data_IF_758672225214
#
_entry.id   IF_758672225214
#
_cell.length_a   1.000
_cell.length_b   1.000
_cell.length_c   1.000
_cell.angle_alpha   90.00
_cell.angle_beta   90.00
_cell.angle_gamma   90.00
#
_symmetry.space_group_name_H-M   'P 1'
#
loop_
_entity.id
_entity.type
_entity.pdbx_description
1 polymer ?
#
# COMPACT_ATOMS: atom_id res chain seq x y z
N UNK A 1 62.85 -12.55 -35.93
CA UNK A 1 62.87 -11.54 -34.74
C UNK A 1 61.15 -11.93 -34.02
N UNK A 2 62.04 -13.35 -33.49
CA UNK A 2 62.83 -13.63 -32.09
C UNK A 2 62.89 -12.43 -31.18
N UNK A 3 62.90 -13.30 -29.78
CA UNK A 3 62.97 -13.02 -28.56
C UNK A 3 61.42 -12.42 -28.06
N UNK A 4 60.66 -12.96 -26.75
CA UNK A 4 61.52 -13.75 -25.36
C UNK A 4 61.36 -12.28 -24.51
N UNK A 5 60.74 -12.48 -23.20
CA UNK A 5 60.82 -13.32 -22.27
C UNK A 5 59.77 -12.81 -21.08
N UNK A 6 59.11 -13.76 -20.18
CA UNK A 6 58.63 -13.71 -18.55
C UNK A 6 59.60 -13.51 -17.64
N UNK A 7 59.24 -13.86 -16.61
CA UNK A 7 58.83 -12.66 -14.94
C UNK A 7 59.92 -12.81 -14.16
N UNK A 8 59.91 -12.08 -13.12
CA UNK A 8 60.24 -12.32 -12.42
C UNK A 8 59.45 -11.82 -10.68
N UNK A 9 59.63 -12.97 -9.86
CA UNK A 9 59.04 -12.93 -8.28
C UNK A 9 59.73 -13.04 -8.01
N UNK A 10 60.17 -11.86 -6.49
CA UNK A 10 61.18 -11.86 -5.46
C UNK A 10 60.28 -11.91 -4.14
N UNK A 11 60.15 -13.10 -3.44
CA UNK A 11 59.89 -13.20 -2.23
C UNK A 11 60.76 -12.88 -0.88
N UNK A 12 60.69 -12.24 -0.18
CA UNK A 12 61.30 -13.04 1.53
C UNK A 12 60.75 -12.16 2.60
N UNK A 13 60.56 -13.34 3.47
CA UNK A 13 60.21 -13.73 4.60
C UNK A 13 61.13 -12.87 6.05
N UNK A 14 60.51 -13.15 7.36
CA UNK A 14 61.20 -13.36 8.50
C UNK A 14 61.75 -12.18 9.24
N UNK A 15 60.40 -11.56 10.58
CA UNK A 15 60.31 -11.53 12.09
C UNK A 15 61.14 -10.72 12.57
N UNK A 16 60.78 -10.05 13.39
CA UNK A 16 60.89 -9.59 14.28
C UNK A 16 60.47 -8.72 15.32
N UNK A 17 59.77 -9.54 16.81
CA UNK A 17 58.30 -8.72 17.44
C UNK A 17 59.07 -7.55 18.04
N UNK A 18 58.38 -6.33 18.65
CA UNK A 18 58.24 -5.53 19.37
C UNK A 18 57.10 -5.47 20.58
N UNK A 19 57.17 -5.80 21.91
CA UNK A 19 55.83 -5.42 22.03
C UNK A 19 55.36 -4.28 22.74
N UNK A 20 54.24 -4.07 21.86
CA UNK A 20 53.43 -2.91 22.64
C UNK A 20 52.11 -3.37 23.56
N UNK A 21 52.17 -3.27 25.01
CA UNK A 21 51.52 -3.64 26.03
C UNK A 21 50.09 -2.99 25.82
N UNK A 22 48.94 -4.23 26.80
CA UNK A 22 47.84 -4.11 26.72
C UNK A 22 47.69 -2.83 27.15
N UNK A 23 46.69 -2.06 26.69
CA UNK A 23 45.72 -0.91 27.39
C UNK A 23 44.68 -0.87 27.09
N UNK A 24 44.05 -2.11 27.73
CA UNK A 24 42.70 -2.30 27.40
C UNK A 24 41.67 -1.44 27.73
N UNK A 25 40.98 -0.48 27.07
CA UNK A 25 39.79 0.14 27.37
C UNK A 25 38.62 -1.06 27.60
N UNK A 26 38.85 -1.02 28.90
CA UNK A 26 37.22 -1.99 29.24
C UNK A 26 36.45 -0.51 29.03
N UNK A 27 35.93 -0.78 27.83
CA UNK A 27 34.51 -0.54 27.88
C UNK A 27 33.48 -0.84 28.53
N UNK A 28 33.81 -0.75 30.03
CA UNK A 28 31.84 -1.04 31.14
C UNK A 28 31.22 -0.61 30.53
N UNK A 29 30.74 -1.11 29.74
CA UNK A 29 29.04 -0.98 29.19
C UNK A 29 28.65 -1.11 30.84
N UNK A 30 28.85 -0.17 31.35
CA UNK A 30 28.02 0.29 32.48
C UNK A 30 26.53 0.32 31.71
N UNK A 31 25.37 -0.48 32.19
CA UNK A 31 24.65 -0.56 32.08
C UNK A 31 24.18 0.61 33.31
N UNK A 32 24.01 1.56 32.72
CA UNK A 32 23.44 2.70 33.52
C UNK A 32 22.29 2.29 33.44
N UNK A 33 21.24 1.33 34.42
CA UNK A 33 20.15 1.34 34.55
C UNK A 33 19.32 2.19 34.34
N UNK A 34 18.39 2.51 33.05
CA UNK A 34 17.70 3.31 32.39
C UNK A 34 16.74 3.09 33.89
N UNK A 35 17.28 4.14 34.83
CA UNK A 35 16.56 4.78 35.44
C UNK A 35 15.33 5.37 34.58
N UNK A 36 14.10 4.89 34.60
CA UNK A 36 12.95 4.99 34.00
C UNK A 36 12.82 6.74 34.51
N UNK A 37 13.18 7.33 33.68
CA UNK A 37 12.65 9.00 33.60
C UNK A 37 11.24 9.21 34.00
N UNK A 38 10.96 9.09 35.30
CA UNK A 38 9.49 9.45 36.37
C UNK A 38 9.86 10.97 36.05
N UNK A 39 9.17 12.11 35.33
CA UNK A 39 8.05 12.68 35.71
C UNK A 39 6.92 12.59 36.25
N UNK A 40 7.15 12.96 37.62
CA UNK A 40 5.53 12.60 38.04
C UNK A 40 3.95 13.17 37.28
N UNK A 41 4.48 14.43 36.67
CA UNK A 41 3.05 14.59 35.22
C UNK A 41 2.94 12.93 34.68
N UNK A 42 3.90 12.72 33.76
CA UNK A 42 3.89 11.76 33.27
C UNK A 42 3.45 10.26 33.71
N UNK A 43 3.86 9.86 35.21
CA UNK A 43 3.65 8.97 36.05
C UNK A 43 2.79 8.60 37.23
N UNK A 44 2.00 10.24 37.08
CA UNK A 44 0.96 9.95 37.62
C UNK A 44 -0.44 10.35 36.75
N UNK A 45 0.13 10.18 35.09
CA UNK A 45 -0.69 9.64 34.47
C UNK A 45 -1.56 8.54 33.75
N UNK A 46 -2.28 8.27 33.77
CA UNK A 46 -3.17 6.73 33.69
C UNK A 46 -4.02 6.67 32.37
N UNK A 47 -3.46 5.78 31.20
CA UNK A 47 -3.93 5.75 30.29
C UNK A 47 -5.48 4.93 30.42
N UNK A 48 -6.77 5.19 29.40
CA UNK A 48 -8.22 4.67 29.91
C UNK A 48 -8.05 2.89 30.05
N UNK A 49 -7.21 2.03 29.63
CA UNK A 49 -6.47 0.81 30.12
C UNK A 49 -6.02 0.41 31.47
N UNK A 50 -5.79 1.63 32.22
CA UNK A 50 -4.98 1.73 33.55
C UNK A 50 -3.53 1.18 34.00
N UNK A 51 -3.09 1.41 32.20
CA UNK A 51 -1.89 1.95 32.41
C UNK A 51 -0.83 3.37 32.57
N UNK A 52 -0.17 3.59 33.31
CA UNK A 52 1.00 4.65 33.82
C UNK A 52 1.75 4.66 32.81
N UNK A 53 1.74 5.83 32.47
CA UNK A 53 2.74 6.93 31.06
C UNK A 53 4.00 6.44 31.62
N UNK A 54 5.07 6.35 31.05
CA UNK A 54 6.31 7.06 31.60
C UNK A 54 7.23 8.04 30.12
N UNK A 55 8.19 8.51 30.20
CA UNK A 55 8.88 9.43 29.74
C UNK A 55 9.83 8.64 28.28
N UNK A 56 9.26 8.94 26.84
CA UNK A 56 10.08 8.64 26.15
C UNK A 56 10.34 9.18 25.01
N UNK A 57 10.68 9.15 23.71
CA UNK A 57 10.98 10.06 22.95
C UNK A 57 10.21 9.20 22.00
N UNK A 58 9.56 10.20 20.94
CA UNK A 58 8.40 9.40 19.86
C UNK A 58 9.55 7.99 19.00
N UNK A 59 10.42 8.18 19.01
CA UNK A 59 11.09 6.62 17.96
C UNK A 59 10.86 5.63 18.84
N UNK A 60 10.99 5.60 20.63
CA UNK A 60 10.69 4.47 21.03
C UNK A 60 9.79 4.44 21.80
N UNK A 61 8.42 5.10 21.03
CA UNK A 61 7.01 4.89 21.67
C UNK A 61 6.60 4.54 20.10
N UNK A 62 6.54 3.32 19.88
CA UNK A 62 5.88 2.78 18.31
C UNK A 62 4.37 3.06 18.74
N UNK A 63 3.89 3.29 17.47
CA UNK A 63 1.99 2.87 17.60
C UNK A 63 1.63 4.94 17.88
N UNK A 64 2.63 6.14 17.88
CA UNK A 64 2.35 7.39 17.71
C UNK A 64 1.33 7.02 19.15
N UNK A 65 1.63 6.75 20.10
CA UNK A 65 0.87 6.47 21.62
C UNK A 65 1.59 7.70 22.36
N UNK A 66 1.69 8.83 22.43
CA UNK A 66 2.09 9.71 23.69
C UNK A 66 1.73 10.89 23.96
N UNK A 67 1.83 11.62 24.89
CA UNK A 67 0.83 12.99 25.43
C UNK A 67 2.42 13.99 25.30
N UNK A 68 2.05 15.01 24.76
CA UNK A 68 3.21 16.25 24.94
C UNK A 68 2.76 17.23 26.25
N UNK A 69 3.68 17.43 26.66
CA UNK A 69 3.86 18.73 27.72
C UNK A 69 4.14 17.73 29.65
N UNK A 70 3.40 16.18 29.42
CA UNK A 70 3.82 15.51 30.63
C UNK A 70 4.95 15.23 30.87
N UNK A 71 6.05 15.52 30.56
CA UNK A 71 7.68 14.95 30.74
C UNK A 71 8.09 16.91 30.33
N UNK A 72 8.14 17.67 31.16
CA UNK A 72 8.66 19.04 31.21
C UNK A 72 10.22 18.83 31.30
N UNK A 73 10.62 18.03 32.45
CA UNK A 73 11.55 18.17 32.98
C UNK A 73 12.67 17.59 31.94
N UNK A 74 12.06 17.08 30.44
CA UNK A 74 13.02 16.05 29.38
C UNK A 74 12.92 16.90 28.15
N UNK A 75 12.07 18.42 27.85
CA UNK A 75 12.58 18.87 26.92
C UNK A 75 11.42 18.58 25.74
N UNK A 76 11.47 19.22 24.87
CA UNK A 76 10.17 19.24 23.82
C UNK A 76 10.11 18.20 23.16
N UNK A 77 11.05 17.08 22.88
CA UNK A 77 11.66 15.95 22.22
C UNK A 77 11.28 14.72 23.08
N UNK A 78 10.65 14.67 24.44
CA UNK A 78 10.42 13.64 25.17
C UNK A 78 8.87 13.93 25.45
N UNK A 79 8.02 12.95 25.21
CA UNK A 79 6.82 12.72 25.64
C UNK A 79 6.55 11.53 26.60
N UNK A 80 5.18 11.96 27.44
CA UNK A 80 4.80 10.74 27.86
C UNK A 80 3.95 9.30 27.11
N UNK A 81 4.62 8.30 26.90
CA UNK A 81 4.44 7.19 26.53
C UNK A 81 3.32 6.23 27.50
N UNK A 82 2.84 5.45 26.84
CA UNK A 82 1.47 4.34 27.54
C UNK A 82 2.09 3.09 26.56
N UNK A 83 2.12 2.18 27.20
CA UNK A 83 2.95 0.83 26.52
C UNK A 83 0.92 -0.31 25.83
N UNK A 84 1.07 -0.38 25.28
CA UNK A 84 -0.18 0.01 24.50
C UNK A 84 -0.71 -1.60 23.97
N UNK A 85 0.27 -2.32 23.54
CA UNK A 85 1.14 -3.38 22.99
C UNK A 85 -0.22 -4.11 22.98
N UNK A 86 -1.17 -4.59 23.71
CA UNK A 86 -2.42 -5.21 23.45
C UNK A 86 -3.87 -4.97 23.76
N UNK A 87 -3.81 -3.63 22.82
CA UNK A 87 -4.94 -3.19 22.33
C UNK A 87 -6.10 -2.46 23.11
N UNK A 88 -5.59 -1.47 24.44
CA UNK A 88 -6.29 -1.17 25.39
C UNK A 88 -6.43 0.55 25.21
N UNK A 89 -5.93 1.11 24.27
CA UNK A 89 -5.35 2.46 24.42
C UNK A 89 -6.63 3.44 23.30
N UNK A 90 -7.48 3.53 23.02
CA UNK A 90 -8.63 4.28 22.55
C UNK A 90 -8.19 5.90 22.93
N UNK A 91 -7.79 6.68 22.29
CA UNK A 91 -7.85 7.72 22.15
C UNK A 91 -9.71 8.88 21.52
N UNK A 92 -10.29 9.75 22.97
CA UNK A 92 -10.84 10.61 22.79
C UNK A 92 -11.73 11.00 23.65
N UNK A 93 -10.67 12.24 23.95
CA UNK A 93 -11.71 13.10 24.69
C UNK A 93 -10.76 14.65 25.00
N UNK A 94 -11.64 15.67 24.04
CA UNK A 94 -11.56 16.79 24.87
C UNK A 94 -12.25 16.85 25.87
N UNK A 95 -11.11 17.23 27.40
CA UNK A 95 -11.99 17.31 28.41
C UNK A 95 -12.90 18.62 28.37
N UNK A 96 -14.52 18.25 28.35
CA UNK A 96 -15.31 19.39 28.60
C UNK A 96 -16.32 18.66 30.07
N UNK A 97 -16.41 19.72 30.69
CA UNK A 97 -16.66 19.57 32.02
C UNK A 97 -18.21 19.17 31.89
N UNK A 98 -18.65 17.85 33.04
CA UNK A 98 -19.94 17.27 32.83
C UNK A 98 -20.48 17.97 34.23
N UNK A 99 -22.33 18.04 34.14
CA UNK A 99 -22.64 18.15 35.39
C UNK A 99 -24.38 17.58 34.71
N UNK A 100 -24.58 16.49 35.58
CA UNK A 100 -25.62 15.94 34.67
C UNK A 100 -26.26 14.71 35.41
N UNK A 101 -26.29 14.39 36.74
CA UNK A 101 -27.04 12.97 37.19
C UNK A 101 -28.22 12.26 36.99
N UNK A 102 -28.17 11.15 36.47
CA UNK A 102 -29.18 10.49 36.20
C UNK A 102 -29.20 9.14 35.48
N UNK A 103 -30.09 8.22 36.97
CA UNK A 103 -30.03 6.99 37.43
C UNK A 103 -30.80 6.34 36.66
N UNK A 104 -30.91 4.77 36.27
CA UNK A 104 -31.67 3.86 36.38
C UNK A 104 -32.30 2.57 35.22
N UNK A 105 -31.87 1.94 35.14
CA UNK A 105 -31.95 0.53 34.37
C UNK A 105 -33.10 -0.10 34.07
N UNK A 106 -32.87 -0.83 33.02
CA UNK A 106 -33.72 -1.35 32.06
C UNK A 106 -33.07 -2.33 31.32
N UNK A 107 -33.72 -3.76 32.30
CA UNK A 107 -32.90 -4.90 31.64
C UNK A 107 -34.27 -5.47 30.52
N UNK A 108 -33.41 -6.12 29.50
CA UNK A 108 -33.67 -6.72 27.80
C UNK A 108 -33.01 -7.59 27.58
N UNK A 109 -33.20 -8.91 27.51
CA UNK A 109 -32.42 -10.07 27.05
C UNK A 109 -33.24 -9.90 25.49
N UNK A 110 -32.40 -9.71 24.34
CA UNK A 110 -32.87 -10.17 22.97
C UNK A 110 -31.46 -10.75 22.90
N UNK A 111 -31.71 -11.92 22.08
CA UNK A 111 -30.75 -12.79 21.06
C UNK A 111 -30.97 -12.50 19.91
N UNK A 112 -29.62 -11.56 19.08
CA UNK A 112 -29.76 -10.79 17.92
C UNK A 112 -28.50 -11.02 17.08
N UNK A 113 -27.92 -12.25 16.19
CA UNK A 113 -26.72 -12.28 15.39
C UNK A 113 -26.23 -10.58 15.35
N UNK A 114 -25.12 -10.47 16.26
CA UNK A 114 -24.79 -9.08 16.32
C UNK A 114 -23.77 -8.80 14.43
N UNK A 115 -23.95 -8.34 13.50
CA UNK A 115 -24.15 -7.45 12.77
C UNK A 115 -23.29 -5.98 13.51
N UNK A 116 -21.78 -5.73 13.79
CA UNK A 116 -21.81 -4.39 14.38
C UNK A 116 -21.69 -3.74 13.25
N UNK A 117 -22.84 -2.97 13.72
CA UNK A 117 -22.51 -1.59 12.53
C UNK A 117 -21.16 -0.73 13.42
N UNK A 118 -20.15 -0.99 12.14
CA UNK A 118 -18.81 -0.41 12.43
C UNK A 118 -19.10 1.69 12.18
N UNK A 119 -19.66 1.86 13.57
CA UNK A 119 -20.19 3.32 13.52
C UNK A 119 -18.59 4.62 13.67
N UNK A 120 -17.46 3.87 13.15
CA UNK A 120 -16.01 4.54 13.12
C UNK A 120 -16.36 5.06 11.51
N UNK A 121 -15.27 6.43 11.21
CA UNK A 121 -14.38 6.69 10.33
C UNK A 121 -13.53 6.28 9.99
N UNK A 122 -13.28 5.45 8.55
CA UNK A 122 -12.19 5.01 8.55
C UNK A 122 -11.10 5.54 8.30
N UNK A 123 -9.93 4.96 8.75
CA UNK A 123 -8.23 5.69 8.56
C UNK A 123 -8.42 6.32 7.37
N UNK A 124 -8.99 5.84 5.92
CA UNK A 124 -8.82 5.99 4.93
C UNK A 124 -9.66 7.26 5.00
N UNK A 125 -10.14 7.75 5.31
CA UNK A 125 -11.56 8.28 5.26
C UNK A 125 -11.26 10.13 4.74
N UNK A 126 -10.31 10.56 4.53
CA UNK A 126 -10.01 11.35 3.96
C UNK A 126 -8.59 11.19 2.73
N UNK A 127 -9.08 10.27 1.97
CA UNK A 127 -8.28 10.05 0.56
C UNK A 127 -9.00 9.78 -0.28
N UNK A 128 -8.33 10.49 -0.69
CA UNK A 128 -9.25 11.17 -2.60
C UNK A 128 -8.16 10.79 -3.35
N UNK A 129 -7.76 9.72 -4.04
CA UNK A 129 -7.08 8.90 -4.82
C UNK A 129 -7.62 9.37 -6.54
N UNK A 130 -6.57 8.94 -7.26
CA UNK A 130 -6.93 8.44 -8.42
C UNK A 130 -6.50 7.21 -9.31
N UNK A 131 -6.34 6.82 -9.99
CA UNK A 131 -5.56 5.49 -10.63
C UNK A 131 -4.55 6.62 -12.08
N UNK A 132 -3.46 6.38 -12.51
CA UNK A 132 -3.03 6.91 -13.39
C UNK A 132 -2.84 5.78 -14.51
N UNK A 133 -2.91 5.75 -15.79
CA UNK A 133 -2.99 4.57 -16.68
C UNK A 133 -1.10 4.99 -17.40
N UNK A 134 -0.98 4.11 -17.71
CA UNK A 134 0.49 3.78 -18.42
C UNK A 134 0.22 4.78 -20.24
N UNK A 135 -1.21 4.52 -20.62
CA UNK A 135 -1.19 5.48 -21.48
C UNK A 135 -1.10 6.99 -21.42
N UNK A 136 -1.14 6.94 -19.56
CA UNK A 136 -1.30 8.78 -19.90
C UNK A 136 0.02 9.09 -18.79
N UNK A 137 1.13 8.04 -19.22
CA UNK A 137 2.47 8.58 -18.79
C UNK A 137 3.01 10.06 -19.66
N UNK A 138 3.58 10.80 -18.90
CA UNK A 138 4.62 11.90 -18.78
C UNK A 138 5.42 11.47 -19.73
N UNK A 139 5.90 12.16 -20.27
CA UNK A 139 7.27 11.74 -21.41
C UNK A 139 8.42 12.76 -20.73
N UNK A 140 8.10 13.55 -19.65
CA UNK A 140 9.22 14.68 -19.09
C UNK A 140 8.90 14.71 -17.44
N UNK A 141 9.25 15.07 -16.46
CA UNK A 141 9.84 15.53 -15.31
C UNK A 141 8.84 16.84 -15.64
N UNK A 142 8.82 17.30 -16.51
CA UNK A 142 7.98 18.90 -16.34
C UNK A 142 6.48 18.46 -17.01
N UNK A 143 6.15 17.77 -17.68
CA UNK A 143 4.97 17.00 -17.87
C UNK A 143 4.14 16.48 -16.48
N UNK A 144 5.13 15.64 -15.81
CA UNK A 144 4.70 14.99 -14.24
C UNK A 144 4.20 16.28 -13.83
N UNK A 145 5.04 17.00 -13.39
CA UNK A 145 4.72 18.24 -12.93
C UNK A 145 3.69 19.29 -12.85
N UNK A 146 3.24 19.30 -14.61
CA UNK A 146 2.20 20.13 -14.59
C UNK A 146 0.96 19.08 -14.41
N UNK A 147 1.05 17.75 -14.55
CA UNK A 147 -0.05 16.63 -13.97
C UNK A 147 -0.61 16.85 -12.92
N UNK A 148 0.53 16.67 -12.11
CA UNK A 148 0.48 16.66 -10.41
C UNK A 148 -0.29 17.96 -10.02
N UNK A 149 0.20 19.49 -10.90
CA UNK A 149 -0.17 20.49 -10.34
C UNK A 149 -1.55 19.84 -10.36
N UNK A 150 -2.05 19.78 -11.67
CA UNK A 150 -3.64 19.77 -11.90
C UNK A 150 -4.50 18.77 -10.90
N UNK A 151 -4.05 17.63 -10.52
CA UNK A 151 -4.38 16.53 -9.45
C UNK A 151 -4.41 17.24 -8.79
N UNK A 152 -3.03 18.13 -7.86
CA UNK A 152 -3.01 18.93 -6.20
C UNK A 152 -4.46 20.13 -6.32
N UNK A 153 -4.18 20.70 -7.53
CA UNK A 153 -5.91 21.97 -7.56
C UNK A 153 -7.19 21.06 -7.41
N UNK A 154 -7.40 19.86 -7.78
CA UNK A 154 -8.80 18.99 -8.00
C UNK A 154 -8.48 18.19 -6.77
N UNK A 155 -7.96 18.54 -5.54
CA UNK A 155 -7.68 17.84 -3.89
C UNK A 155 -7.60 16.41 -4.07
N UNK A 156 -6.95 16.08 -5.55
CA UNK A 156 -6.56 14.74 -5.10
C UNK A 156 -5.13 14.35 -4.65
N UNK A 157 -5.21 13.80 -3.08
CA UNK A 157 -4.04 13.54 -2.24
C UNK A 157 -3.27 11.84 -2.33
N UNK A 158 -4.04 11.04 -3.56
CA UNK A 158 -3.09 9.82 -3.49
C UNK A 158 -3.28 9.54 -5.11
N UNK A 159 -1.84 8.93 -5.67
CA UNK A 159 -2.08 8.53 -7.26
C UNK A 159 -1.52 7.19 -6.70
N UNK A 160 -2.24 6.36 -7.81
CA UNK A 160 -1.42 4.61 -7.98
C UNK A 160 -1.62 4.88 -9.64
N UNK A 161 0.06 4.93 -9.72
CA UNK A 161 0.57 5.39 -11.04
C UNK A 161 0.69 3.75 -11.53
N UNK A 162 0.63 3.20 -12.67
CA UNK A 162 1.11 2.34 -13.27
C UNK A 162 2.62 2.50 -13.52
N UNK A 163 2.95 1.28 -13.05
CA UNK A 163 4.52 1.04 -13.10
C UNK A 163 5.12 -0.33 -14.00
N UNK A 164 4.02 -0.88 -13.83
CA UNK A 164 4.65 -2.34 -14.77
C UNK A 164 3.42 -2.94 -15.42
N UNK A 165 3.66 -3.29 -16.62
CA UNK A 165 2.21 -3.78 -17.71
C UNK A 165 2.91 -3.82 -19.19
N UNK A 166 2.23 -4.60 -19.84
CA UNK A 166 2.71 -5.69 -21.44
C UNK A 166 4.24 -6.28 -21.43
N UNK A 167 5.05 -6.16 -20.13
CA UNK A 167 6.54 -6.38 -20.39
C UNK A 167 7.18 -5.07 -20.56
N UNK A 168 6.42 -3.91 -19.98
CA UNK A 168 7.20 -2.84 -20.12
C UNK A 168 7.47 -2.16 -18.36
N UNK A 169 8.49 -1.47 -17.93
CA UNK A 169 8.73 -1.23 -16.65
C UNK A 169 9.01 0.19 -16.74
N UNK A 170 8.31 1.31 -15.77
CA UNK A 170 8.61 2.49 -15.53
C UNK A 170 8.90 3.10 -14.45
N UNK A 171 10.11 2.28 -13.79
CA UNK A 171 11.10 2.26 -12.77
C UNK A 171 12.25 1.61 -13.11
N UNK A 172 13.19 1.86 -12.26
CA UNK A 172 14.57 0.80 -12.23
C UNK A 172 14.17 -0.30 -11.36
N UNK A 173 14.13 -1.27 -11.92
CA UNK A 173 14.32 -3.04 -11.02
C UNK A 173 15.28 -3.80 -11.10
N UNK A 174 16.27 -4.09 -10.79
CA UNK A 174 17.08 -5.02 -10.78
C UNK A 174 16.96 -6.66 -10.94
N UNK A 175 15.20 -6.70 -10.00
CA UNK A 175 14.76 -7.99 -10.16
C UNK A 175 14.12 -7.72 -11.75
N UNK A 176 13.61 -6.92 -12.56
CA UNK A 176 12.90 -7.02 -14.00
C UNK A 176 14.29 -7.30 -14.78
N UNK A 177 15.58 -6.75 -14.65
CA UNK A 177 16.80 -6.42 -15.38
C UNK A 177 17.56 -8.00 -15.46
N UNK A 178 17.11 -8.44 -14.00
CA UNK A 178 17.65 -9.84 -14.27
C UNK A 178 17.28 -10.97 -15.45
N UNK A 179 15.70 -10.58 -15.71
CA UNK A 179 15.39 -11.43 -16.81
C UNK A 179 16.78 -11.11 -18.16
N UNK A 180 17.20 -10.16 -17.89
CA UNK A 180 18.41 -9.67 -19.41
C UNK A 180 17.95 -9.02 -20.21
N UNK A 181 16.08 -8.09 -19.93
CA UNK A 181 15.50 -7.81 -21.07
C UNK A 181 15.70 -6.15 -20.39
N UNK A 182 15.86 -5.59 -22.03
CA UNK A 182 15.65 -3.85 -21.67
C UNK A 182 14.31 -3.21 -21.83
N UNK A 183 13.64 -4.24 -20.69
CA UNK A 183 12.29 -3.25 -20.47
C UNK A 183 12.14 -2.23 -19.96
N UNK A 184 12.80 -1.54 -19.34
CA UNK A 184 12.78 -0.22 -18.66
C UNK A 184 12.63 0.74 -20.17
N UNK A 185 11.44 1.58 -19.66
CA UNK A 185 11.20 2.36 -20.77
C UNK A 185 11.95 4.01 -20.62
N UNK A 186 11.35 4.45 -18.94
CA UNK A 186 11.76 5.62 -18.33
C UNK A 186 11.55 5.39 -16.82
N UNK A 187 12.10 6.50 -16.26
CA UNK A 187 11.75 6.43 -14.80
C UNK A 187 10.72 7.52 -14.42
N UNK A 188 9.01 6.94 -14.69
CA UNK A 188 7.82 7.65 -14.51
C UNK A 188 7.80 7.48 -13.01
N UNK A 189 8.18 6.50 -12.49
CA UNK A 189 8.14 6.15 -11.05
C UNK A 189 8.78 7.40 -10.07
N UNK A 190 9.86 7.58 -10.50
CA UNK A 190 10.99 8.81 -10.00
C UNK A 190 10.23 10.09 -10.14
N UNK A 191 9.96 10.39 -11.39
CA UNK A 191 8.78 11.62 -11.28
C UNK A 191 8.43 12.40 -10.36
N UNK A 192 7.15 10.86 -10.67
CA UNK A 192 6.33 10.80 -9.62
C UNK A 192 6.00 10.91 -8.04
N UNK A 193 7.13 10.19 -7.95
CA UNK A 193 7.13 10.71 -6.13
C UNK A 193 7.84 11.87 -5.98
N UNK A 194 8.85 12.27 -6.88
CA UNK A 194 9.33 13.40 -6.21
C UNK A 194 8.07 14.62 -6.77
N UNK A 195 7.57 14.79 -7.56
CA UNK A 195 5.96 15.93 -7.56
C UNK A 195 5.23 15.69 -6.41
N UNK A 196 5.04 14.19 -6.40
CA UNK A 196 3.73 13.88 -5.03
C UNK A 196 4.42 14.41 -3.62
N UNK A 197 5.57 14.69 -3.15
CA UNK A 197 6.31 14.90 -2.23
C UNK A 197 6.06 16.51 -2.08
N UNK A 198 6.36 16.72 -3.23
CA UNK A 198 6.15 18.86 -3.27
C UNK A 198 5.03 19.24 -3.14
N UNK A 199 3.58 18.08 -3.17
CA UNK A 199 2.44 18.49 -3.66
C UNK A 199 1.67 18.47 -2.24
N UNK A 200 2.06 17.06 -1.25
CA UNK A 200 1.23 16.74 -0.66
C UNK A 200 0.64 15.33 -0.93
N UNK A 201 0.59 14.87 -2.87
CA UNK A 201 0.52 13.79 -2.89
C UNK A 201 0.88 12.15 -3.10
N UNK A 202 0.07 11.41 -1.83
CA UNK A 202 0.81 10.10 -1.71
C UNK A 202 0.81 9.65 -2.94
N UNK A 203 2.25 8.39 -3.49
CA UNK A 203 2.70 7.66 -4.64
C UNK A 203 2.39 6.24 -4.68
N UNK A 204 1.43 5.54 -5.00
CA UNK A 204 1.36 4.16 -5.24
C UNK A 204 1.92 3.32 -6.36
N UNK A 205 2.62 2.52 -6.48
CA UNK A 205 3.89 1.74 -7.46
C UNK A 205 2.17 0.61 -8.08
N UNK A 206 1.59 0.45 -8.75
CA UNK A 206 0.49 0.09 -9.41
C UNK A 206 1.27 -1.08 -10.59
N UNK A 207 1.23 -2.13 -9.95
CA UNK A 207 1.31 -3.27 -11.05
C UNK A 207 0.33 -3.61 -11.49
N UNK A 208 0.00 -3.15 -12.36
CA UNK A 208 -1.50 -3.66 -13.43
C UNK A 208 -1.53 -4.56 -13.97
N UNK A 209 -0.16 -5.03 -14.43
CA UNK A 209 -0.44 -6.85 -15.44
C UNK A 209 -0.35 -7.59 -13.91
N UNK A 210 0.31 -7.79 -12.88
CA UNK A 210 0.54 -8.24 -11.68
C UNK A 210 0.78 -10.16 -12.25
N UNK A 211 -0.07 -11.05 -12.60
CA UNK A 211 0.41 -12.59 -13.20
C UNK A 211 0.19 -12.55 -14.48
N UNK A 212 -0.18 -11.32 -15.30
CA UNK A 212 0.12 -11.13 -17.05
C UNK A 212 1.10 -11.26 -17.49
N UNK A 213 1.52 -12.18 -18.12
CA UNK A 213 2.50 -12.18 -19.22
C UNK A 213 2.20 -11.58 -20.84
N UNK A 214 1.48 -11.26 -21.29
CA UNK A 214 0.94 -10.88 -22.54
C UNK A 214 -0.50 -10.68 -22.70
N UNK A 215 -0.77 -9.81 -23.40
CA UNK A 215 -2.17 -9.77 -23.74
C UNK A 215 -2.16 -10.48 -25.36
N UNK A 216 -2.92 -11.18 -25.91
CA UNK A 216 -3.47 -11.80 -27.44
C UNK A 216 -2.94 -12.94 -27.85
N UNK A 217 -2.62 -14.03 -29.21
CA UNK A 217 -3.02 -14.75 -29.16
C UNK A 217 -1.81 -15.41 -29.22
N UNK A 218 -0.87 -15.45 -28.17
CA UNK A 218 0.55 -16.10 -27.70
C UNK A 218 1.07 -15.58 -26.91
N UNK A 219 1.55 -16.90 -26.43
CA UNK A 219 2.80 -16.15 -25.56
C UNK A 219 3.51 -15.78 -25.64
N UNK A 220 4.03 -15.51 -26.61
CA UNK A 220 5.87 -14.78 -27.10
C UNK A 220 5.88 -13.81 -27.72
N UNK A 221 4.67 -13.14 -27.54
CA UNK A 221 4.00 -11.42 -28.25
C UNK A 221 5.37 -10.06 -28.26
N UNK A 222 6.04 -10.77 -27.23
CA UNK A 222 7.19 -9.89 -26.91
C UNK A 222 8.67 -10.20 -26.05
N UNK A 223 9.18 -9.69 -26.02
CA UNK A 223 10.93 -10.16 -25.35
C UNK A 223 10.58 -10.53 -24.37
N UNK A 224 9.77 -9.92 -23.35
CA UNK A 224 9.20 -10.53 -21.96
C UNK A 224 8.56 -11.45 -21.91
N UNK A 225 7.03 -11.33 -22.66
CA UNK A 225 6.59 -12.66 -22.49
C UNK A 225 7.28 -14.14 -23.43
N UNK A 226 8.01 -13.85 -24.22
CA UNK A 226 8.67 -15.17 -24.52
C UNK A 226 9.66 -15.50 -23.31
N UNK A 227 10.44 -14.48 -23.02
CA UNK A 227 11.40 -14.92 -21.46
C UNK A 227 10.63 -15.32 -21.27
N UNK A 228 9.62 -15.25 -20.44
CA UNK A 228 8.71 -15.86 -19.16
C UNK A 228 8.56 -16.99 -19.63
N UNK A 229 8.04 -17.69 -21.00
CA UNK A 229 7.18 -18.11 -21.72
C UNK A 229 8.53 -19.41 -21.71
N UNK A 230 9.56 -19.14 -21.97
CA UNK A 230 10.78 -19.98 -22.39
C UNK A 230 11.39 -20.42 -20.89
N UNK A 231 11.31 -19.32 -19.58
CA UNK A 231 11.76 -20.35 -18.25
C UNK A 231 10.56 -21.07 -18.01
N UNK A 232 9.40 -21.67 -18.84
CA UNK A 232 8.44 -22.28 -18.44
C UNK A 232 7.52 -21.70 -16.96
N UNK A 233 7.44 -20.38 -17.02
CA UNK A 233 6.23 -19.56 -16.21
C UNK A 233 5.19 -19.08 -16.32
N UNK A 234 4.87 -19.64 -17.83
CA UNK A 234 3.55 -19.47 -18.38
C UNK A 234 2.43 -20.55 -18.37
N UNK A 235 1.30 -20.13 -17.18
CA UNK A 235 0.45 -21.30 -16.44
C UNK A 235 -0.90 -21.53 -18.29
N UNK A 236 -0.85 -20.21 -18.93
CA UNK A 236 -2.13 -20.83 -19.93
C UNK A 236 -2.65 -19.31 -20.34
N UNK A 237 -3.77 -19.59 -21.07
CA UNK A 237 -4.27 -18.16 -22.00
C UNK A 237 -5.65 -18.75 -21.09
N UNK A 238 -6.12 -17.61 -20.71
CA UNK A 238 -7.21 -17.00 -20.24
C UNK A 238 -8.16 -15.19 -20.39
N UNK A 239 -9.42 -15.48 -20.78
CA UNK A 239 -9.77 -14.00 -21.60
C UNK A 239 -9.07 -12.90 -22.14
N UNK A 240 -8.33 -13.44 -23.27
CA UNK A 240 -7.32 -12.91 -24.49
C UNK A 240 -5.78 -12.49 -23.38
N UNK A 241 -5.84 -12.73 -22.56
CA UNK A 241 -4.35 -13.09 -21.36
C UNK A 241 -3.72 -14.02 -21.32
N UNK A 242 -2.38 -14.24 -21.55
CA UNK A 242 -1.35 -15.36 -21.37
C UNK A 242 -0.96 -14.89 -19.31
N UNK A 243 -0.93 -15.90 -19.01
CA UNK A 243 -0.74 -15.96 -17.37
C UNK A 243 0.30 -16.56 -17.25
N UNK A 244 1.04 -15.82 -16.15
CA UNK A 244 2.09 -16.40 -15.16
C UNK A 244 1.44 -17.57 -14.27
N UNK A 245 2.09 -18.24 -13.69
CA UNK A 245 1.74 -19.48 -12.83
C UNK A 245 1.96 -18.68 -10.97
N UNK A 246 0.95 -18.55 -10.21
CA UNK A 246 0.75 -18.69 -8.95
C UNK A 246 0.88 -19.65 -8.13
N UNK A 247 1.48 -20.69 -8.80
CA UNK A 247 1.79 -21.71 -7.98
C UNK A 247 3.23 -22.00 -7.94
N UNK A 248 4.43 -21.01 -9.35
CA UNK A 248 5.33 -20.70 -9.30
C UNK A 248 6.08 -20.06 -8.44
N UNK A 249 7.09 -20.53 -7.38
CA UNK A 249 7.37 -19.32 -6.80
C UNK A 249 8.59 -18.61 -7.55
N UNK A 250 9.46 -18.72 -8.35
CA UNK A 250 10.20 -17.56 -9.14
C UNK A 250 9.42 -16.81 -9.90
N UNK A 251 7.97 -17.19 -10.04
CA UNK A 251 6.86 -16.15 -10.36
C UNK A 251 6.83 -15.47 -9.36
N UNK A 252 6.23 -15.71 -8.47
CA UNK A 252 5.96 -14.99 -7.02
C UNK A 252 7.08 -14.22 -6.65
N UNK A 253 8.07 -14.93 -6.38
CA UNK A 253 9.85 -14.23 -6.24
C UNK A 253 10.06 -13.01 -7.30
N UNK A 254 9.67 -13.29 -8.62
CA UNK A 254 9.87 -12.15 -9.39
C UNK A 254 9.14 -10.86 -9.12
N UNK A 255 7.55 -11.08 -9.25
CA UNK A 255 6.62 -9.73 -8.90
C UNK A 255 7.01 -9.16 -7.53
N UNK A 256 7.12 -10.19 -6.56
CA UNK A 256 7.65 -9.57 -5.20
C UNK A 256 8.49 -8.58 -4.83
N UNK A 257 9.80 -9.44 -5.89
CA UNK A 257 11.52 -8.38 -5.85
C UNK A 257 11.01 -7.14 -6.84
N UNK A 258 10.16 -6.89 -7.79
CA UNK A 258 9.93 -6.04 -9.07
C UNK A 258 9.09 -4.75 -7.58
N UNK A 259 8.32 -5.23 -6.95
CA UNK A 259 7.61 -4.37 -5.98
C UNK A 259 8.62 -4.21 -4.41
N UNK A 260 9.54 -4.54 -4.22
CA UNK A 260 10.75 -4.35 -2.88
C UNK A 260 11.02 -3.25 -4.26
N UNK A 261 11.49 -3.38 -5.34
CA UNK A 261 12.58 -2.65 -5.73
C UNK A 261 12.03 -1.11 -5.83
N UNK A 262 10.98 -1.58 -6.40
CA UNK A 262 10.10 -0.17 -6.39
C UNK A 262 10.28 0.44 -4.72
N UNK A 263 9.95 0.00 -3.40
CA UNK A 263 10.53 0.57 -2.32
C UNK A 263 12.29 1.36 -2.02
N UNK A 264 13.03 0.35 -2.60
CA UNK A 264 14.64 -0.15 -2.17
C UNK A 264 15.10 1.50 -3.11
N UNK A 265 14.45 2.02 -4.39
CA UNK A 265 14.98 2.81 -5.11
C UNK A 265 14.50 4.05 -4.68
N UNK A 266 12.55 4.61 -4.35
CA UNK A 266 12.00 5.37 -4.25
C UNK A 266 11.64 6.29 -2.80
N UNK A 267 12.92 6.41 -2.42
CA UNK A 267 12.00 7.07 -0.72
C UNK A 267 11.10 8.15 -0.64
N UNK A 268 10.27 8.07 0.18
CA UNK A 268 8.92 8.48 -0.01
C UNK A 268 7.58 8.21 -1.09
N UNK A 269 7.94 7.00 -1.51
CA UNK A 269 7.03 5.36 -2.39
C UNK A 269 5.90 5.68 -0.83
N UNK A 270 4.67 5.89 -1.14
CA UNK A 270 3.55 5.73 0.22
C UNK A 270 3.04 3.83 0.05
N UNK A 271 3.02 3.25 -1.16
CA UNK A 271 2.82 2.16 -0.92
C UNK A 271 3.34 1.31 -2.64
N UNK A 272 2.70 0.01 -3.05
CA UNK A 272 2.56 -0.64 -4.15
C UNK A 272 1.03 -1.05 -4.50
N UNK A 273 0.53 -1.31 -5.32
CA UNK A 273 -0.61 -1.88 -5.52
C UNK A 273 -0.75 -2.90 -6.30
N UNK A 274 -1.47 -4.06 -6.07
CA UNK A 274 -1.79 -5.30 -7.00
C UNK A 274 -3.48 -4.89 -7.31
N UNK A 275 -4.08 -5.24 -8.38
CA UNK A 275 -5.25 -5.43 -9.16
C UNK A 275 -5.34 -6.68 -9.25
N UNK A 276 -6.58 -7.11 -10.25
CA UNK A 276 -7.80 -8.21 -10.45
C UNK A 276 -6.51 -8.62 -11.12
N UNK A 277 -5.43 -8.39 -11.95
CA UNK A 277 -4.69 -9.14 -13.15
C UNK A 277 -3.26 -10.22 -12.01
N UNK A 278 -3.78 -9.82 -10.26
CA UNK A 278 -2.59 -10.98 -9.76
C UNK A 278 -3.28 -12.11 -9.18
N UNK A 279 -4.92 -11.94 -9.50
CA UNK A 279 -5.55 -13.59 -9.81
C UNK A 279 -5.09 -14.46 -10.83
N UNK A 280 -5.84 -15.75 -11.05
CA UNK A 280 -5.78 -16.84 -12.00
C UNK A 280 -7.24 -16.74 -12.07
N UNK A 281 -7.38 -16.55 -13.71
CA UNK A 281 -9.39 -16.97 -14.08
C UNK A 281 -9.10 -18.86 -13.76
N UNK A 282 -10.57 -18.53 -13.57
CA UNK A 282 -11.32 -20.05 -13.36
C UNK A 282 -10.64 -20.85 -14.67
N UNK A 283 -10.59 -20.67 -15.68
CA UNK A 283 -9.92 -21.33 -16.89
C UNK A 283 -8.78 -21.92 -17.16
N UNK A 284 -8.07 -21.96 -16.24
CA UNK A 284 -6.53 -21.50 -15.81
C UNK A 284 -6.47 -23.27 -15.02
N UNK A 285 -7.67 -23.99 -14.39
CA UNK A 285 -7.44 -25.15 -13.44
C UNK A 285 -8.68 -25.15 -12.45
N UNK A 286 -8.61 -26.21 -11.35
CA UNK A 286 -8.72 -26.54 -10.26
C UNK A 286 -7.72 -26.15 -9.14
N UNK A 287 -8.57 -25.90 -7.92
CA UNK A 287 -7.68 -25.28 -6.62
C UNK A 287 -7.17 -24.02 -6.74
N UNK A 288 -7.53 -23.38 -7.55
CA UNK A 288 -6.61 -22.31 -7.67
C UNK A 288 -7.10 -20.87 -6.85
N UNK A 289 -8.38 -21.58 -5.66
CA UNK A 289 -8.14 -20.85 -5.09
C UNK A 289 -6.93 -21.13 -3.74
N UNK A 290 -7.08 -22.02 -3.47
CA UNK A 290 -5.88 -22.57 -2.33
C UNK A 290 -4.50 -21.61 -3.01
N UNK A 291 -4.30 -21.98 -4.34
CA UNK A 291 -2.61 -21.37 -4.72
C UNK A 291 -2.87 -19.82 -4.94
N UNK A 292 -4.13 -19.04 -4.56
CA UNK A 292 -4.16 -17.69 -4.48
C UNK A 292 -4.23 -16.45 -2.91
N UNK A 293 -4.84 -18.28 -2.42
CA UNK A 293 -4.11 -17.74 -1.24
C UNK A 293 -2.73 -17.59 -0.49
N UNK A 294 -2.22 -18.75 -1.08
CA UNK A 294 -0.82 -18.95 -1.03
C UNK A 294 0.41 -17.90 -1.71
N UNK A 295 -0.27 -17.78 -3.03
CA UNK A 295 0.33 -16.83 -3.88
C UNK A 295 -0.05 -15.50 -3.22
N UNK A 296 -0.98 -14.58 -2.68
CA UNK A 296 -1.01 -13.88 -1.54
C UNK A 296 -0.43 -13.57 -0.27
N UNK A 297 -0.26 -14.42 0.31
CA UNK A 297 1.00 -14.96 1.64
C UNK A 297 2.35 -14.48 1.10
N UNK A 298 2.73 -15.56 0.45
CA UNK A 298 4.40 -14.76 -0.30
C UNK A 298 4.26 -13.75 -0.83
N UNK A 299 3.77 -12.83 -1.71
CA UNK A 299 4.03 -11.57 -1.40
C UNK A 299 3.91 -10.86 -1.02
N UNK A 300 3.07 -11.00 0.33
CA UNK A 300 3.13 -10.25 1.46
C UNK A 300 4.19 -10.34 2.37
N UNK A 301 4.69 -11.66 2.18
CA UNK A 301 5.86 -12.34 3.72
C UNK A 301 7.41 -11.71 2.94
N UNK A 302 7.38 -11.48 1.72
CA UNK A 302 8.30 -10.99 0.67
C UNK A 302 8.27 -9.44 0.68
N UNK A 303 7.35 -8.87 0.48
CA UNK A 303 7.42 -7.57 -0.06
C UNK A 303 7.30 -6.81 1.75
N UNK A 304 8.10 -5.57 2.13
CA UNK A 304 8.35 -5.24 3.48
C UNK A 304 7.66 -3.91 3.83
N UNK A 305 7.19 -3.50 3.20
CA UNK A 305 6.19 -2.28 2.74
C UNK A 305 4.81 -2.11 2.55
N UNK A 306 4.08 -1.05 2.26
CA UNK A 306 2.58 -1.42 2.08
C UNK A 306 2.01 -1.63 0.78
N UNK A 307 1.09 -2.44 0.66
CA UNK A 307 1.06 -3.44 0.05
C UNK A 307 -0.48 -2.98 -0.08
N UNK A 308 -1.40 -2.47 -1.07
CA UNK A 308 -2.60 -2.31 -1.50
C UNK A 308 -2.98 -3.31 -2.40
N UNK A 309 -4.58 -4.09 -2.55
CA UNK A 309 -5.25 -4.58 -3.93
C UNK A 309 -6.53 -4.19 -3.83
N UNK A 310 -6.41 -3.70 -5.42
CA UNK A 310 -7.94 -3.26 -6.58
C UNK A 310 -8.56 -4.43 -6.70
N UNK A 311 -9.09 -5.08 -6.00
CA UNK A 311 -10.10 -6.09 -6.51
C UNK A 311 -11.22 -6.01 -7.14
N UNK A 312 -11.57 -7.29 -8.07
CA UNK A 312 -13.33 -6.67 -8.64
C UNK A 312 -14.28 -6.86 -7.47
N UNK A 313 -15.40 -6.41 -7.94
CA UNK A 313 -16.30 -6.10 -6.99
C UNK A 313 -18.04 -6.60 -7.86
N UNK A 314 -18.71 -7.36 -6.91
CA UNK A 314 -18.21 -7.49 -5.55
C UNK A 314 -17.43 -8.78 -5.48
N UNK A 315 -17.61 -8.82 -4.36
CA UNK A 315 -16.16 -9.80 -3.76
C UNK A 315 -16.78 -11.47 -3.86
N UNK A 316 -17.57 -11.70 -4.40
CA UNK A 316 -18.44 -13.09 -4.94
C UNK A 316 -17.60 -12.98 -6.36
N UNK A 317 -17.69 -11.86 -7.36
CA UNK A 317 -17.09 -12.03 -8.57
C UNK A 317 -15.78 -11.79 -8.89
N UNK A 318 -14.85 -11.67 -7.92
CA UNK A 318 -13.95 -11.63 -7.92
C UNK A 318 -13.49 -13.48 -7.54
N UNK A 319 -14.27 -13.81 -6.69
CA UNK A 319 -13.66 -15.21 -6.83
C UNK A 319 -14.17 -16.66 -7.45
N UNK A 320 -15.29 -15.86 -8.26
CA UNK A 320 -15.83 -16.81 -9.41
C UNK A 320 -14.52 -16.30 -10.84
N UNK A 321 -14.11 -15.27 -10.48
CA UNK A 321 -13.81 -14.96 -11.78
C UNK A 321 -11.94 -14.97 -11.79
N UNK A 322 -11.29 -15.03 -10.61
CA UNK A 322 -9.92 -14.63 -10.83
C UNK A 322 -9.05 -15.65 -9.78
N UNK A 323 -10.32 -16.63 -8.81
CA UNK A 323 -9.84 -17.17 -7.64
C UNK A 323 -9.28 -16.50 -6.07
N UNK A 324 -9.75 -15.16 -6.07
CA UNK A 324 -9.23 -14.21 -5.16
C UNK A 324 -10.50 -13.97 -4.09
N UNK A 325 -10.39 -14.35 -3.16
CA UNK A 325 -11.37 -14.70 -2.00
C UNK A 325 -10.77 -13.28 -1.10
N UNK A 326 -10.55 -12.20 -1.61
CA UNK A 326 -10.61 -10.84 -1.06
C UNK A 326 -11.22 -10.58 0.07
N UNK A 327 -12.19 -10.93 0.10
CA UNK A 327 -13.50 -10.50 1.36
C UNK A 327 -12.70 -11.33 2.81
N UNK A 328 -12.40 -12.93 2.37
CA UNK A 328 -12.21 -13.21 3.50
C UNK A 328 -10.63 -12.90 3.82
N UNK A 329 -9.60 -12.88 2.90
CA UNK A 329 -8.31 -11.87 2.98
C UNK A 329 -8.61 -10.21 3.91
N UNK A 330 -9.61 -9.93 3.70
CA UNK A 330 -9.61 -8.44 4.17
C UNK A 330 -9.89 -8.71 6.15
N UNK A 331 -11.34 -9.86 6.01
CA UNK A 331 -11.40 -10.00 7.54
C UNK A 331 -10.58 -10.89 7.93
N UNK A 332 -9.76 -11.56 7.44
CA UNK A 332 -8.86 -12.42 8.47
C UNK A 332 -7.70 -11.19 8.75
N UNK A 333 -7.55 -10.16 7.90
CA UNK A 333 -6.32 -9.22 8.07
C UNK A 333 -4.88 -10.12 7.86
N UNK A 334 -4.71 -10.56 6.61
CA UNK A 334 -3.74 -11.82 5.62
C UNK A 334 -2.17 -10.47 5.79
N UNK A 335 -2.79 -9.28 5.85
CA UNK A 335 -1.36 -8.51 5.98
C UNK A 335 -1.64 -7.40 4.85
N UNK A 336 -2.66 -7.21 3.74
CA UNK A 336 -3.18 -6.04 2.62
C UNK A 336 -3.12 -4.78 4.09
N UNK A 337 -2.59 -3.74 3.38
CA UNK A 337 -2.45 -2.09 3.94
C UNK A 337 -3.90 -2.03 3.66
N UNK A 338 -4.41 -2.20 2.86
CA UNK A 338 -5.70 -1.52 2.35
C UNK A 338 -6.19 -2.27 0.73
N UNK A 339 -7.85 -2.38 0.58
CA UNK A 339 -8.25 -2.67 -0.29
C UNK A 339 -9.02 -1.38 -1.03
N UNK A 340 -8.85 -1.45 -1.94
CA UNK A 340 -9.81 -0.65 -3.21
C UNK A 340 -10.57 -0.96 -4.37
N UNK A 341 -11.58 -1.97 -3.87
CA UNK A 341 -12.45 -2.69 -4.25
C UNK A 341 -13.21 -1.77 -5.98
N UNK A 342 -13.24 -2.11 -7.18
CA UNK A 342 -13.56 -1.73 -8.39
C UNK A 342 -15.09 -1.67 -8.69
N UNK A 343 -16.23 -0.44 -7.89
CA UNK A 343 -16.81 -0.72 -7.33
C UNK A 343 -17.78 -0.05 -8.82
N UNK A 344 -17.42 -0.24 -9.80
CA UNK A 344 -17.60 0.28 -11.67
C UNK A 344 -18.93 0.36 -11.61
N UNK A 345 -19.75 1.35 -11.86
CA UNK A 345 -21.32 1.33 -11.75
C UNK A 345 -21.22 2.91 -12.13
N UNK A 346 -22.60 2.66 -13.01
CA UNK A 346 -22.73 3.45 -13.95
C UNK A 346 -23.90 4.69 -13.23
N UNK A 347 -25.11 3.91 -12.54
CA UNK A 347 -25.79 4.79 -11.84
C UNK A 347 -25.50 5.03 -10.02
N UNK A 348 -25.89 5.96 -9.89
CA UNK A 348 -25.71 5.94 -7.97
C UNK A 348 -26.16 5.14 -7.00
N UNK A 349 -27.13 4.89 -7.17
CA UNK A 349 -28.17 3.56 -6.83
C UNK A 349 -27.43 2.39 -6.56
N UNK A 350 -26.76 1.83 -7.74
CA UNK A 350 -26.43 0.62 -7.72
C UNK A 350 -25.32 0.74 -7.19
N UNK A 351 -23.98 2.09 -7.60
CA UNK A 351 -22.77 2.15 -6.61
C UNK A 351 -23.32 1.83 -5.23
N UNK A 352 -24.36 2.49 -4.31
CA UNK A 352 -24.87 2.32 -3.40
C UNK A 352 -24.75 1.04 -2.66
N UNK A 353 -25.65 0.63 -3.52
CA UNK A 353 -26.03 -0.80 -2.78
C UNK A 353 -24.85 -1.66 -3.22
N UNK A 354 -23.75 -1.36 -3.72
CA UNK A 354 -22.82 -2.55 -3.95
C UNK A 354 -22.32 -1.97 -2.65
N UNK A 355 -21.89 -0.74 -2.37
CA UNK A 355 -21.39 0.00 -1.53
C UNK A 355 -21.40 -0.87 0.17
N UNK A 356 -22.55 -0.57 0.12
CA UNK A 356 -23.53 -1.01 1.46
C UNK A 356 -23.22 -2.67 1.31
N UNK A 357 -23.21 -3.17 0.70
CA UNK A 357 -22.87 -4.73 1.01
C UNK A 357 -21.61 -4.94 0.70
N UNK A 358 -20.53 -4.36 0.14
CA UNK A 358 -19.14 -4.46 0.51
C UNK A 358 -18.76 -4.15 1.80
N UNK A 359 -19.52 -2.80 2.23
CA UNK A 359 -19.21 -2.34 3.96
C UNK A 359 -19.44 -3.55 5.02
N UNK A 360 -20.82 -3.95 4.57
CA UNK A 360 -21.05 -5.49 5.68
C UNK A 360 -20.45 -6.24 5.51
N UNK A 361 -19.81 -7.04 4.10
CA UNK A 361 -18.87 -8.20 4.48
C UNK A 361 -17.34 -8.03 4.75
N UNK A 362 -16.76 -6.85 4.46
CA UNK A 362 -15.24 -6.41 4.83
C UNK A 362 -15.22 -5.55 5.49
N UNK A 363 -15.79 -4.71 6.31
CA UNK A 363 -15.53 -3.63 7.09
C UNK A 363 -14.79 -2.61 6.20
N UNK A 364 -14.90 -1.27 7.09
CA UNK A 364 -14.36 0.45 6.99
C UNK A 364 -13.04 0.27 6.63
N UNK A 365 -12.06 -0.60 7.65
CA UNK A 365 -11.10 -0.11 8.35
C UNK A 365 -10.39 0.15 7.19
N UNK A 366 -10.17 -0.69 6.15
CA UNK A 366 -9.01 -0.92 5.13
C UNK A 366 -9.70 -0.82 4.02
N UNK A 367 -11.29 0.02 3.77
CA UNK A 367 -11.62 0.05 2.54
C UNK A 367 -11.55 1.46 1.75
N UNK A 368 -11.37 1.62 0.64
CA UNK A 368 -11.46 2.83 -0.10
C UNK A 368 -11.70 2.00 -1.54
N UNK A 369 -13.35 2.59 -1.90
CA UNK A 369 -14.26 2.25 -2.78
C UNK A 369 -13.53 2.81 -3.93
N UNK A 370 -13.55 2.36 -5.37
CA UNK A 370 -12.99 2.43 -6.53
C UNK A 370 -14.03 2.87 -7.16
N UNK A 371 -14.33 4.30 -7.79
CA UNK A 371 -15.51 4.78 -8.60
C UNK A 371 -15.04 4.79 -9.91
N UNK A 372 -16.09 4.33 -10.90
CA UNK A 372 -16.32 4.39 -12.11
C UNK A 372 -16.47 5.77 -12.65
N UNK A 373 -15.56 6.89 -13.56
CA UNK A 373 -15.71 7.89 -14.30
C UNK A 373 -15.70 7.76 -15.95
N UNK A 374 -14.57 7.48 -15.82
CA UNK A 374 -14.77 6.49 -17.54
C UNK A 374 -14.39 5.03 -18.01
N UNK A 375 -14.82 4.30 -18.84
CA UNK A 375 -15.04 3.06 -19.42
C UNK A 375 -16.00 2.83 -20.94
N UNK A 376 -15.79 1.79 -20.66
CA UNK A 376 -17.02 0.81 -21.54
C UNK A 376 -18.28 1.53 -21.06
N UNK A 377 -18.63 1.74 -22.82
CA UNK A 377 -19.96 2.81 -22.76
C UNK A 377 -19.84 3.92 -22.68
N UNK A 378 -20.81 4.84 -22.25
CA UNK A 378 -20.46 6.27 -21.61
C UNK A 378 -20.50 6.62 -20.52
N UNK A 379 -19.41 7.62 -20.20
CA UNK A 379 -18.78 8.13 -19.37
C UNK A 379 -19.33 8.57 -18.44
N UNK A 380 -19.53 8.14 -17.04
CA UNK A 380 -20.14 8.77 -16.20
C UNK A 380 -20.32 9.77 -15.61
N UNK A 381 -21.49 10.73 -16.10
CA UNK A 381 -21.71 12.14 -15.83
C UNK A 381 -21.26 12.78 -14.15
N UNK A 382 -20.88 14.00 -14.40
CA UNK A 382 -20.10 14.36 -13.17
C UNK A 382 -20.98 14.64 -11.63
N UNK A 383 -22.39 15.11 -11.91
CA UNK A 383 -23.41 14.80 -10.96
C UNK A 383 -23.48 13.51 -10.32
N UNK A 384 -23.23 12.60 -10.89
CA UNK A 384 -23.92 11.19 -11.05
C UNK A 384 -22.44 10.53 -10.21
N UNK A 385 -21.53 11.41 -10.60
CA UNK A 385 -20.19 10.67 -10.25
C UNK A 385 -19.97 11.76 -8.61
N UNK A 386 -20.41 12.75 -8.57
CA UNK A 386 -20.02 13.57 -7.30
C UNK A 386 -20.55 12.97 -6.32
N UNK A 387 -22.44 12.45 -6.35
CA UNK A 387 -23.04 11.64 -5.82
C UNK A 387 -22.46 10.38 -5.14
N UNK A 388 -21.65 9.77 -6.05
CA UNK A 388 -20.81 8.31 -5.37
C UNK A 388 -19.86 8.72 -4.29
N UNK A 389 -19.16 10.05 -5.17
CA UNK A 389 -17.62 10.37 -3.97
C UNK A 389 -18.37 11.16 -2.68
N UNK A 390 -19.54 11.85 -2.79
CA UNK A 390 -20.34 12.29 -1.78
C UNK A 390 -20.80 10.86 -0.42
N UNK A 391 -21.40 10.01 -1.40
CA UNK A 391 -21.70 8.78 -0.45
C UNK A 391 -20.66 8.12 -0.20
N UNK A 392 -19.31 7.96 -0.42
CA UNK A 392 -18.25 7.30 -0.09
C UNK A 392 -17.74 8.09 1.74
N UNK A 393 -18.17 9.67 1.36
CA UNK A 393 -17.55 10.69 2.45
C UNK A 393 -19.00 10.41 3.71
N UNK A 394 -20.16 10.23 3.07
CA UNK A 394 -21.42 9.82 4.24
C UNK A 394 -20.91 8.59 4.97
N UNK A 395 -20.80 7.40 4.59
CA UNK A 395 -20.03 6.70 4.97
C UNK A 395 -18.47 6.04 5.86
N UNK A 396 -17.81 7.94 5.88
CA UNK A 396 -16.60 7.75 6.38
C UNK A 396 -15.64 6.95 5.51
N UNK A 397 -15.96 7.10 4.23
CA UNK A 397 -14.62 6.40 3.80
C UNK A 397 -14.27 7.28 2.98
N UNK A 398 -12.73 7.45 2.43
CA UNK A 398 -12.37 7.48 1.29
C UNK A 398 -12.62 6.98 0.14
N UNK A 399 -11.94 7.46 -1.52
CA UNK A 399 -12.24 6.78 -2.94
C UNK A 399 -11.21 7.40 -3.48
N UNK A 400 -11.21 6.60 -4.43
CA UNK A 400 -10.36 5.90 -5.76
C UNK A 400 -10.99 6.56 -7.14
N UNK A 401 -11.11 7.32 -7.90
CA UNK A 401 -11.80 7.64 -9.30
C UNK A 401 -10.98 7.08 -10.40
N UNK A 402 -11.36 6.36 -10.92
CA UNK A 402 -10.83 5.38 -12.19
C UNK A 402 -10.92 6.54 -13.36
N UNK A 403 -10.88 7.41 -14.12
CA UNK A 403 -9.16 7.64 -13.68
C UNK A 403 -8.59 8.66 -13.59
N UNK A 404 -7.34 9.21 -13.86
CA UNK A 404 -6.74 10.69 -13.53
C UNK A 404 -6.91 11.71 -14.77
N UNK A 405 -7.63 10.84 -16.04
CA UNK A 405 -8.12 12.02 -17.12
C UNK A 405 -9.41 12.35 -16.95
N UNK A 406 -10.29 11.90 -15.89
CA UNK A 406 -11.43 12.25 -15.56
C UNK A 406 -10.96 14.09 -14.85
N UNK A 407 -10.05 13.91 -14.20
CA UNK A 407 -9.82 15.19 -13.63
C UNK A 407 -9.27 16.54 -14.83
N UNK A 408 -8.23 15.66 -15.23
CA UNK A 408 -7.24 16.56 -16.15
C UNK A 408 -8.10 16.63 -17.69
N UNK A 409 -8.85 15.91 -17.77
CA UNK A 409 -9.35 16.14 -19.51
C UNK A 409 -10.89 16.35 -19.26
N UNK A 410 -11.74 15.37 -18.60
CA UNK A 410 -13.17 15.46 -18.95
C UNK A 410 -13.87 16.13 -18.17
N UNK A 411 -13.80 16.51 -16.16
CA UNK A 411 -14.58 17.58 -15.93
C UNK A 411 -12.94 18.58 -15.66
N UNK A 412 -12.66 19.36 -16.83
CA UNK A 412 -11.71 20.44 -16.56
C UNK A 412 -11.77 20.91 -15.31
N UNK A 413 -13.07 21.81 -15.51
CA UNK A 413 -13.59 23.24 -14.57
C UNK A 413 -14.18 22.83 -13.24
N UNK A 414 -14.22 21.18 -12.55
CA UNK A 414 -14.69 20.55 -11.40
C UNK A 414 -13.57 20.54 -10.53
N UNK A 415 -13.96 21.26 -9.20
CA UNK A 415 -12.92 20.96 -8.46
C UNK A 415 -13.73 19.56 -7.29
N UNK A 416 -12.66 18.74 -6.62
CA UNK A 416 -13.46 17.65 -5.78
C UNK A 416 -13.28 19.03 -4.41
N UNK A 417 -14.95 18.23 -3.78
CA UNK A 417 -15.13 19.29 -2.41
C UNK A 417 -15.58 20.87 -2.62
N UNK A 418 -15.85 21.12 -3.49
CA UNK A 418 -16.48 22.48 -3.78
C UNK A 418 -18.09 22.48 -3.58
N UNK A 419 -18.95 22.88 -2.86
CA UNK A 419 -20.06 23.74 -3.12
C UNK A 419 -19.72 24.79 -3.96
N UNK A 420 -20.94 24.91 -4.60
CA UNK A 420 -20.72 26.00 -5.46
C UNK A 420 -21.33 27.29 -4.52
#
# INVERSE_FOLDING_TARGET
MDTSSSPYIVLFDHRCLSKMTLTGLAVAFVFLGSAFASDPECTGSVAPNGQHGHCATVSSCPYSYYVSGLCPSYGFDIKCCYNCHLGGCQTDSNIGTGTGTGTDTGTGTDTGTGTATQTGTSPYAAVRATWLSRYDHATSQAETAATFATLQAKGINRVYLNVWASGQIYFNSPTFESLGIRGFVRDVLGWAVEEGLKRGIEIWAWFEYGLIATWGSSPTLSVFSNTVYQRGWVKGEAKGYWWMDADNTEVLDFVAGMMQDAFDNYPGLGGVQLDEHFGQPYQLGTDLVATMNDAASHILEKVSGKVSLAPVSPPQASLLNYNMDWARWATEDIGFHEYVPKIYRDLASTFDYDLIQIIGQVGKDKLIPGIRCIGSGANTPYDVLSDMMSRCEAEGLGHSVWYSKCFTLLYPDHVHGGAQ
#
